data_IF_473867801849
#
_entry.id   IF_473867801849
#
_cell.length_a   1.000
_cell.length_b   1.000
_cell.length_c   1.000
_cell.angle_alpha   90.00
_cell.angle_beta   90.00
_cell.angle_gamma   90.00
#
_symmetry.space_group_name_H-M   'P 1'
#
loop_
_entity.id
_entity.type
_entity.pdbx_description
1 polymer ?
#
# COMPACT_ATOMS: atom_id res chain seq x y z
N UNK A 1 16.52 15.83 -16.36
CA UNK A 1 15.72 14.43 -15.27
C UNK A 1 14.29 14.48 -16.12
N UNK A 2 14.05 13.08 -16.38
CA UNK A 2 12.54 12.92 -16.90
C UNK A 2 12.04 11.79 -15.70
N UNK A 3 10.59 12.16 -15.45
CA UNK A 3 10.12 10.73 -14.88
C UNK A 3 9.08 10.80 -15.46
N UNK A 4 8.78 9.09 -15.06
CA UNK A 4 7.96 8.45 -15.73
C UNK A 4 6.50 8.05 -15.39
N UNK A 5 6.55 7.72 -14.45
CA UNK A 5 5.44 7.40 -13.47
C UNK A 5 5.96 6.79 -11.72
N UNK A 6 5.02 6.66 -10.75
CA UNK A 6 5.41 6.27 -9.69
C UNK A 6 4.98 4.58 -9.77
N UNK A 7 6.36 4.19 -9.44
CA UNK A 7 6.54 2.52 -9.32
C UNK A 7 5.90 2.00 -7.89
N UNK A 8 5.93 2.40 -6.85
CA UNK A 8 5.45 2.32 -5.68
C UNK A 8 5.57 3.46 -4.35
N UNK A 9 4.85 2.92 -3.21
CA UNK A 9 4.95 3.87 -2.28
C UNK A 9 4.83 3.25 -0.92
N UNK A 10 5.39 3.61 0.08
CA UNK A 10 5.76 3.17 1.53
C UNK A 10 4.70 3.56 2.17
N UNK A 11 3.22 2.69 2.95
CA UNK A 11 2.46 2.80 3.98
C UNK A 11 3.22 2.46 5.42
N UNK A 12 3.20 3.49 6.30
CA UNK A 12 3.50 3.40 7.92
C UNK A 12 2.18 3.09 8.40
N UNK A 13 1.67 2.17 8.81
CA UNK A 13 0.72 1.24 9.20
C UNK A 13 0.84 0.53 10.51
N UNK A 14 -0.26 0.83 11.65
CA UNK A 14 -0.11 0.26 13.02
C UNK A 14 -0.55 -1.13 12.55
N UNK A 15 -1.16 -1.80 12.22
CA UNK A 15 -1.62 -3.33 12.09
C UNK A 15 -1.47 -4.12 10.94
N UNK A 16 -0.23 -4.82 10.46
CA UNK A 16 0.07 -4.97 9.21
C UNK A 16 -1.44 -6.10 8.77
N UNK A 17 -1.48 -6.69 9.69
CA UNK A 17 -2.79 -7.91 9.01
C UNK A 17 -4.08 -7.56 9.03
N UNK A 18 -4.56 -6.30 9.77
CA UNK A 18 -6.01 -5.22 9.28
C UNK A 18 -5.84 -4.69 7.90
N UNK A 19 -4.22 -4.22 7.80
CA UNK A 19 -3.91 -3.36 7.07
C UNK A 19 -4.39 -4.19 5.37
N UNK A 20 -3.63 -5.40 5.79
CA UNK A 20 -3.85 -6.28 4.52
C UNK A 20 -4.77 -6.50 4.17
N UNK A 21 -6.09 -7.41 4.96
CA UNK A 21 -7.14 -7.26 4.95
C UNK A 21 -7.97 -6.34 4.40
N UNK A 22 -8.11 -5.24 4.56
CA UNK A 22 -8.49 -4.50 4.65
C UNK A 22 -8.47 -4.02 2.81
N UNK A 23 -7.40 -4.21 2.48
CA UNK A 23 -6.96 -3.26 0.77
C UNK A 23 -7.14 -4.80 -0.08
N UNK A 24 -7.30 -6.41 0.62
CA UNK A 24 -7.55 -7.03 0.04
C UNK A 24 -9.20 -7.55 -0.35
N UNK A 25 -9.75 -7.18 0.73
CA UNK A 25 -11.57 -7.39 0.86
C UNK A 25 -11.82 -6.56 0.22
N UNK A 26 -11.51 -5.34 0.34
CA UNK A 26 -12.62 -3.95 0.37
C UNK A 26 -11.66 -3.44 -1.36
N UNK A 27 -10.93 -3.40 -1.56
CA UNK A 27 -10.08 -2.85 -2.89
C UNK A 27 -9.30 -4.01 -3.68
N UNK A 28 -9.56 -5.05 -3.58
CA UNK A 28 -9.57 -6.47 -4.30
C UNK A 28 -7.67 -6.63 -4.48
N UNK A 29 -6.93 -5.69 -3.75
CA UNK A 29 -5.65 -6.12 -4.01
C UNK A 29 -5.22 -7.37 -3.73
N UNK A 30 -3.59 -7.51 -3.99
CA UNK A 30 -2.98 -8.90 -3.75
C UNK A 30 -1.89 -8.62 -3.08
N UNK A 31 -2.13 -9.43 -1.94
CA UNK A 31 -0.69 -9.47 -0.65
C UNK A 31 0.31 -10.76 -1.29
N UNK A 32 1.64 -9.51 -1.33
CA UNK A 32 2.85 -10.02 -1.61
C UNK A 32 3.71 -10.61 -0.61
N UNK A 33 4.68 -11.20 -0.45
CA UNK A 33 5.78 -11.48 0.46
C UNK A 33 6.81 -11.42 -0.21
N UNK A 34 8.10 -10.62 0.37
CA UNK A 34 9.22 -10.84 -0.50
C UNK A 34 10.74 -10.25 0.06
N UNK A 35 11.83 -10.62 -0.42
CA UNK A 35 12.93 -10.28 0.63
C UNK A 35 12.92 -11.59 2.08
N UNK A 36 14.11 -11.49 2.19
CA UNK A 36 14.95 -12.22 3.20
C UNK A 36 13.98 -11.70 4.66
N UNK A 37 13.55 -10.80 4.91
CA UNK A 37 13.03 -9.75 6.11
C UNK A 37 11.67 -10.16 5.66
N UNK A 38 11.37 -11.04 5.04
CA UNK A 38 9.35 -11.32 4.61
C UNK A 38 8.41 -10.10 4.46
N UNK A 39 8.95 -8.99 4.06
CA UNK A 39 8.37 -7.93 3.48
C UNK A 39 7.25 -8.15 2.80
N UNK A 40 5.65 -7.23 3.57
CA UNK A 40 5.12 -7.06 3.19
C UNK A 40 4.45 -6.01 2.15
N UNK A 41 3.46 -6.25 0.61
CA UNK A 41 3.56 -5.66 -0.25
C UNK A 41 1.58 -5.65 -0.78
N UNK A 42 1.11 -4.82 -0.71
CA UNK A 42 -0.15 -4.75 -1.43
C UNK A 42 -0.50 -4.53 -3.20
N UNK A 43 0.05 -5.02 -4.16
CA UNK A 43 -0.31 -4.74 -5.30
C UNK A 43 -1.17 -4.65 -6.15
N UNK A 44 -1.45 -3.72 -7.27
CA UNK A 44 -2.71 -3.68 -8.46
C UNK A 44 -2.17 -2.98 -9.54
N UNK A 45 -2.63 -3.32 -10.61
CA UNK A 45 -1.95 -3.24 -11.67
C UNK A 45 -0.73 -3.16 -11.87
N UNK A 46 0.25 -2.36 -12.04
CA UNK A 46 1.30 -2.49 -12.27
C UNK A 46 2.28 -1.84 -11.03
N UNK A 47 1.46 -1.58 -10.01
CA UNK A 47 2.21 -1.15 -9.33
C UNK A 47 2.30 -1.72 -7.96
N UNK A 48 2.59 -1.00 -6.85
CA UNK A 48 2.59 -1.91 -5.63
C UNK A 48 2.88 -0.67 -4.32
N UNK A 49 1.87 -1.02 -2.95
CA UNK A 49 2.25 -0.05 -1.86
C UNK A 49 3.12 -1.15 -0.80
N UNK A 50 4.25 -0.91 -0.38
CA UNK A 50 5.21 -1.95 0.35
C UNK A 50 4.58 -0.98 2.00
N UNK A 51 4.41 -1.67 3.05
CA UNK A 51 3.65 -2.03 4.08
C UNK A 51 4.80 -2.01 5.30
N UNK A 52 5.38 -0.74 6.00
CA UNK A 52 5.95 -0.71 7.46
C UNK A 52 4.87 -0.74 8.33
N UNK A 53 5.28 -1.75 9.84
CA UNK A 53 4.54 -1.22 10.69
C UNK A 53 5.17 -0.10 11.52
N UNK A 54 4.05 0.75 12.25
CA UNK A 54 4.94 1.50 12.87
C UNK A 54 5.91 1.32 14.32
N UNK A 55 6.56 1.93 14.02
CA UNK A 55 8.09 1.86 15.20
C UNK A 55 8.89 0.31 14.79
N UNK A 56 8.88 -0.60 13.67
CA UNK A 56 9.29 -1.33 13.17
C UNK A 56 9.28 -1.09 11.22
N UNK A 57 9.64 0.37 10.98
CA UNK A 57 10.03 0.46 9.74
C UNK A 57 11.34 -0.15 9.71
N UNK A 58 11.95 -0.21 8.07
CA UNK A 58 13.11 -0.41 7.74
C UNK A 58 13.50 0.86 7.00
N UNK A 59 15.09 0.86 7.32
CA UNK A 59 15.94 1.96 6.54
C UNK A 59 16.04 1.70 5.38
N UNK A 60 16.09 2.44 4.25
CA UNK A 60 15.66 4.18 4.28
C UNK A 60 14.09 4.68 4.86
N UNK A 61 13.83 5.50 6.03
CA UNK A 61 12.08 5.83 5.52
C UNK A 61 11.72 7.69 5.42
N UNK A 62 10.63 7.96 5.56
CA UNK A 62 10.70 9.10 5.40
C UNK A 62 10.96 9.52 6.64
N UNK A 63 10.63 10.56 6.83
CA UNK A 63 11.63 11.60 8.20
C UNK A 63 10.38 11.26 9.53
N UNK A 64 9.45 11.56 8.96
CA UNK A 64 7.64 11.35 10.21
C UNK A 64 7.28 9.85 9.52
N UNK A 65 7.51 9.09 9.64
CA UNK A 65 6.48 8.03 9.25
C UNK A 65 5.88 7.68 9.84
N UNK A 66 4.17 8.43 9.44
CA UNK A 66 3.45 8.53 10.47
C UNK A 66 2.12 8.00 9.94
N UNK A 67 1.13 6.66 10.95
CA UNK A 67 -0.29 5.81 10.52
C UNK A 67 -1.10 7.16 10.00
N UNK A 68 -1.57 6.43 8.70
CA UNK A 68 -3.00 7.71 8.45
C UNK A 68 -2.42 8.66 7.99
N UNK A 69 -1.70 9.42 7.89
CA UNK A 69 -1.31 10.34 7.21
C UNK A 69 -1.37 10.54 5.27
N UNK A 70 -1.72 9.78 4.82
CA UNK A 70 -1.84 9.39 3.46
C UNK A 70 -3.11 9.32 3.17
N UNK A 71 -3.13 10.28 1.86
CA UNK A 71 -4.36 10.24 1.16
C UNK A 71 -4.31 10.13 -0.14
N UNK A 72 -5.01 8.75 -0.55
CA UNK A 72 -4.61 8.58 -2.36
C UNK A 72 -5.62 7.96 -2.84
N UNK A 73 -5.73 8.52 -4.21
CA UNK A 73 -6.84 8.51 -4.99
C UNK A 73 -6.51 6.95 -5.92
N UNK A 74 -7.29 6.14 -5.97
CA UNK A 74 -7.15 4.89 -7.21
C UNK A 74 -7.88 5.27 -8.05
N UNK A 75 -8.06 4.84 -9.54
CA UNK A 75 -8.51 4.62 -10.85
C UNK A 75 -9.33 3.25 -10.55
N UNK A 76 -10.79 3.15 -10.73
CA UNK A 76 -11.04 1.78 -11.24
C UNK A 76 -11.78 1.85 -12.50
N UNK A 77 -11.82 0.33 -13.39
CA UNK A 77 -12.94 0.40 -14.28
C UNK A 77 -13.92 -0.03 -14.22
N UNK A 78 -14.08 -0.88 -12.63
CA UNK A 78 -15.17 -1.02 -12.03
C UNK A 78 -16.31 0.52 -11.95
N UNK A 79 -17.26 0.31 -12.82
CA UNK A 79 -18.66 1.39 -12.40
C UNK A 79 -18.90 2.16 -10.76
N UNK A 80 -18.60 3.23 -10.71
CA UNK A 80 -18.26 4.00 -9.38
C UNK A 80 -19.61 3.41 -8.52
N UNK A 81 -21.12 3.14 -8.94
CA UNK A 81 -22.47 2.44 -8.73
C UNK A 81 -21.99 1.46 -8.26
N UNK A 82 -20.92 0.70 -8.89
CA UNK A 82 -21.03 -0.56 -7.72
C UNK A 82 -20.12 -0.95 -6.79
N UNK A 83 -18.79 0.30 -7.07
CA UNK A 83 -17.88 0.31 -5.49
C UNK A 83 -18.52 0.98 -4.44
N UNK A 84 -19.76 1.60 -4.41
CA UNK A 84 -20.48 2.45 -3.59
C UNK A 84 -21.41 1.41 -2.48
N UNK A 85 -21.64 0.34 -3.29
CA UNK A 85 -22.77 -0.54 -2.87
C UNK A 85 -22.42 -1.37 -1.58
#
# INVERSE_FOLDING_TARGET
>A
MHIDRLDHLVLTVRDLDATVQFYTNVLGMHVITFGADKRKALTFGAQKINLHVAGREFEPKAHHPTPGSADLCFITATPLAEVLT
#
